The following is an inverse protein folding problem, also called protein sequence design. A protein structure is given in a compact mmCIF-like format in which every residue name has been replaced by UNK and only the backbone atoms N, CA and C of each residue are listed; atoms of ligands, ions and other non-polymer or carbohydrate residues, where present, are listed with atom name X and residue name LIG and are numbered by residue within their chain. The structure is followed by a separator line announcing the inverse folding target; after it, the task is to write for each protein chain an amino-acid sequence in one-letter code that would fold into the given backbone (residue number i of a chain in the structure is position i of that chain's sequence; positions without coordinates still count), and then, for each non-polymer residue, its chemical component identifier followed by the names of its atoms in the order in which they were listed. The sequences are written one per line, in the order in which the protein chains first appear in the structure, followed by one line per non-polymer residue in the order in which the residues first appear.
data_IF_483980499386
#
_entry.id   IF_483980499386
#
_cell.length_a   1.000
_cell.length_b   1.000
_cell.length_c   1.000
_cell.angle_alpha   90.00
_cell.angle_beta   90.00
_cell.angle_gamma   90.00
#
_symmetry.space_group_name_H-M   'P 1'
#
loop_
_entity.id
_entity.type
_entity.pdbx_description
1 polymer ?
#
# COMPACT_ATOMS: atom_id res chain seq x y z
N UNK A 1 -23.25 5.21 -16.84
CA UNK A 1 -22.62 3.98 -15.79
C UNK A 1 -21.74 5.62 -15.48
N UNK A 2 -21.88 6.56 -13.96
CA UNK A 2 -20.74 7.17 -13.59
C UNK A 2 -19.97 6.02 -13.47
N UNK A 3 -18.45 6.34 -14.01
CA UNK A 3 -17.34 5.53 -13.52
C UNK A 3 -16.59 5.67 -12.33
N UNK A 4 -16.60 4.77 -10.94
CA UNK A 4 -15.96 5.39 -9.58
C UNK A 4 -14.60 5.85 -10.14
N UNK A 5 -13.86 7.10 -9.36
CA UNK A 5 -12.66 7.33 -9.28
C UNK A 5 -11.72 6.47 -8.64
N UNK A 6 -10.84 5.82 -9.28
CA UNK A 6 -9.92 5.12 -8.39
C UNK A 6 -8.51 5.95 -8.00
N UNK A 7 -8.30 5.73 -6.69
CA UNK A 7 -6.77 5.94 -6.25
C UNK A 7 -6.01 4.46 -6.25
N UNK A 8 -4.87 4.82 -6.60
CA UNK A 8 -4.07 3.59 -6.01
C UNK A 8 -2.93 4.52 -4.73
N UNK A 9 -3.21 4.57 -3.62
CA UNK A 9 -2.10 5.41 -2.85
C UNK A 9 -1.29 4.54 -1.92
N UNK A 10 0.26 4.64 -1.44
CA UNK A 10 0.69 3.68 -1.55
C UNK A 10 2.33 4.40 -0.98
N UNK A 11 2.53 3.38 0.12
CA UNK A 11 4.35 3.68 0.75
C UNK A 11 4.99 2.79 0.24
N UNK A 12 6.01 2.76 -0.41
CA UNK A 12 6.86 2.03 -0.92
C UNK A 12 8.53 2.01 -0.36
N UNK A 13 9.60 1.28 -0.49
CA UNK A 13 10.56 1.06 0.06
C UNK A 13 11.82 0.62 -0.62
N UNK A 14 12.57 1.08 -1.48
CA UNK A 14 13.54 0.96 -2.30
C UNK A 14 14.79 0.20 -1.34
N UNK A 15 15.88 0.12 -1.81
CA UNK A 15 17.18 -0.04 -0.74
C UNK A 15 17.14 -1.76 -0.51
N UNK A 16 18.13 -1.95 0.89
CA UNK A 16 18.02 -3.22 0.99
C UNK A 16 16.39 -3.76 2.06
N UNK A 17 15.76 -5.05 1.74
CA UNK A 17 15.00 -5.28 2.10
C UNK A 17 14.92 -6.41 2.37
N UNK A 18 14.13 -6.97 3.71
CA UNK A 18 14.18 -8.20 3.96
C UNK A 18 13.97 -9.85 2.99
N UNK A 19 14.50 -10.44 2.74
CA UNK A 19 14.57 -11.88 1.87
C UNK A 19 14.58 -11.68 0.36
N UNK A 20 15.11 -9.89 -0.07
CA UNK A 20 14.89 -9.68 -1.36
C UNK A 20 16.22 -8.79 -1.47
N UNK A 21 17.01 -8.73 -0.61
CA UNK A 21 18.03 -7.90 -1.07
C UNK A 21 18.25 -6.42 -0.79
N UNK A 22 18.70 -5.81 -1.84
CA UNK A 22 18.91 -4.87 -2.39
C UNK A 22 17.63 -4.70 -3.83
N UNK A 23 16.70 -3.89 -3.43
CA UNK A 23 15.85 -3.44 -4.46
C UNK A 23 16.12 -1.95 -5.15
N UNK A 24 15.85 -1.83 -6.25
CA UNK A 24 15.91 0.08 -6.88
C UNK A 24 14.14 -0.09 -7.09
N UNK A 25 13.18 -0.85 -6.82
CA UNK A 25 11.75 -0.74 -6.71
C UNK A 25 11.04 -1.68 -5.64
N UNK A 26 10.66 -0.74 -4.79
CA UNK A 26 10.34 -1.17 -3.88
C UNK A 26 9.09 -2.42 -3.82
N UNK A 27 8.73 -3.50 -3.05
CA UNK A 27 8.38 -4.46 -3.43
C UNK A 27 6.24 -3.43 -3.34
N UNK A 28 6.39 -2.75 -2.86
CA UNK A 28 4.55 -2.37 -2.79
C UNK A 28 4.37 -1.71 -3.89
N UNK A 29 5.60 -0.70 -4.29
CA UNK A 29 5.62 0.07 -5.49
C UNK A 29 4.86 -0.78 -6.75
N UNK A 30 5.64 -2.02 -7.06
CA UNK A 30 5.40 -3.04 -8.04
C UNK A 30 3.89 -3.25 -8.13
N UNK A 31 3.52 -3.96 -6.87
CA UNK A 31 1.90 -4.35 -6.98
C UNK A 31 1.12 -3.08 -6.90
N UNK A 32 1.36 -1.48 -6.63
CA UNK A 32 0.84 -0.51 -6.82
C UNK A 32 0.54 -0.56 -8.64
N UNK A 33 1.85 -0.60 -9.29
CA UNK A 33 1.63 -0.35 -10.57
C UNK A 33 1.00 -1.51 -11.29
N UNK A 34 0.73 -3.14 -10.78
CA UNK A 34 -0.31 -4.02 -11.00
C UNK A 34 -1.66 -3.74 -11.07
N UNK A 35 -2.07 -2.84 -9.45
CA UNK A 35 -3.26 -2.53 -9.79
C UNK A 35 -4.11 -1.70 -10.29
N UNK A 36 -2.97 -0.16 -10.22
CA UNK A 36 -3.20 1.09 -11.31
C UNK A 36 -3.57 0.51 -12.70
N UNK A 37 -2.62 -0.30 -13.22
CA UNK A 37 -2.78 -0.52 -14.71
C UNK A 37 -3.82 -1.54 -14.96
N UNK A 38 -4.55 -2.37 -14.19
CA UNK A 38 -5.36 -3.78 -14.17
C UNK A 38 -6.52 -2.29 -13.95
N UNK A 39 -6.53 -1.37 -13.20
CA UNK A 39 -7.90 -0.80 -13.24
C UNK A 39 -7.98 0.80 -13.72
N UNK A 40 -7.07 1.10 -14.35
CA UNK A 40 -7.17 2.71 -14.68
C UNK A 40 -7.13 3.01 -13.58
N UNK A 41 -6.95 2.84 -12.88
CA UNK A 41 -6.47 4.00 -11.48
C UNK A 41 -5.48 5.36 -11.28
N UNK A 42 -5.41 6.06 -11.21
CA UNK A 42 -4.34 7.07 -10.61
C UNK A 42 -3.62 6.69 -9.40
N UNK A 43 -2.53 6.94 -9.27
CA UNK A 43 -0.93 6.57 -8.55
C UNK A 43 -0.95 8.38 -7.92
N UNK A 44 -0.92 7.56 -6.42
CA UNK A 44 0.17 8.70 -5.75
C UNK A 44 1.35 7.80 -4.23
N UNK A 45 2.27 8.42 -4.85
CA UNK A 45 3.30 7.47 -3.42
C UNK A 45 3.24 8.57 -2.76
N UNK A 46 3.32 7.81 -1.24
CA UNK A 46 3.47 8.68 0.16
C UNK A 46 4.76 8.93 0.23
N UNK A 47 5.73 9.69 0.14
CA UNK A 47 7.17 10.08 0.22
C UNK A 47 7.35 10.65 1.08
N UNK A 48 8.47 10.06 2.41
CA UNK A 48 8.97 11.19 3.34
C UNK A 48 9.91 12.17 3.12
N UNK A 49 9.57 13.05 3.86
CA UNK A 49 10.64 14.26 3.74
C UNK A 49 12.12 13.69 3.96
N UNK A 50 11.91 12.77 5.01
CA UNK A 50 13.30 12.57 5.61
C UNK A 50 13.31 10.93 4.92
N UNK A 51 14.18 10.62 4.03
CA UNK A 51 14.06 8.95 3.29
C UNK A 51 14.62 8.48 4.52
N UNK A 52 13.91 7.04 4.73
CA UNK A 52 14.26 5.95 5.32
C UNK A 52 15.46 5.57 4.90
N UNK A 53 16.32 5.14 5.53
CA UNK A 53 17.58 4.65 5.27
C UNK A 53 18.11 3.65 4.59
N UNK A 54 18.88 3.08 3.46
CA UNK A 54 19.40 2.28 2.59
C UNK A 54 19.51 0.68 3.11
N UNK A 55 20.19 0.89 3.77
CA UNK A 55 20.93 -0.06 4.77
C UNK A 55 19.48 -0.66 5.47
N UNK A 56 19.36 -2.12 5.67
CA UNK A 56 18.45 -2.71 6.20
C UNK A 56 18.38 -2.95 7.60
N UNK A 57 19.83 -2.64 8.47
CA UNK A 57 19.42 -2.92 9.63
C UNK A 57 19.31 -1.54 10.70
N UNK A 58 19.55 -0.01 10.04
CA UNK A 58 19.29 1.58 10.04
C UNK A 58 18.18 1.37 10.05
N UNK A 59 17.22 1.21 8.72
CA UNK A 59 15.71 1.12 8.45
C UNK A 59 15.59 0.79 9.10
N UNK A 60 15.07 -0.80 9.79
CA UNK A 60 14.47 -1.76 10.03
C UNK A 60 14.73 -0.94 12.29
N UNK A 61 15.35 -0.27 12.64
CA UNK A 61 15.52 0.36 13.51
C UNK A 61 15.06 1.53 13.40
N UNK A 62 15.11 2.25 12.58
CA UNK A 62 14.71 4.06 12.50
C UNK A 62 13.05 3.74 12.59
N UNK A 63 12.41 2.47 12.32
CA UNK A 63 11.03 1.75 11.68
C UNK A 63 10.48 1.70 13.32
N UNK A 64 11.32 0.78 14.12
CA UNK A 64 10.80 0.65 15.70
C UNK A 64 10.71 1.69 16.34
N UNK A 65 11.38 2.84 16.23
CA UNK A 65 11.77 3.60 16.70
C UNK A 65 10.75 4.54 16.63
N UNK A 66 10.42 4.49 15.60
CA UNK A 66 8.86 5.94 14.98
C UNK A 66 7.72 4.78 15.28
N UNK A 67 7.29 3.47 15.08
CA UNK A 67 6.41 2.85 15.78
C UNK A 67 6.36 3.42 17.51
N UNK A 68 6.79 2.64 18.34
CA UNK A 68 7.16 2.96 19.57
C UNK A 68 6.95 4.74 20.20
N UNK A 69 7.45 5.47 19.04
CA UNK A 69 7.03 6.72 19.52
C UNK A 69 5.82 7.16 18.94
N UNK A 70 5.07 6.19 18.16
CA UNK A 70 3.57 6.53 17.31
C UNK A 70 4.23 7.85 16.83
N UNK A 71 5.05 7.83 15.68
CA UNK A 71 5.38 8.88 15.10
C UNK A 71 4.59 9.09 13.79
N UNK A 72 4.89 10.69 13.51
CA UNK A 72 3.89 11.63 12.15
C UNK A 72 5.22 12.24 11.46
N UNK A 73 5.83 10.96 11.02
CA UNK A 73 6.87 11.66 10.10
C UNK A 73 6.57 12.65 8.59
N UNK A 74 6.81 13.89 8.67
CA UNK A 74 6.43 14.75 7.84
C UNK A 74 6.63 13.92 6.21
N UNK A 75 5.34 14.28 5.28
CA UNK A 75 5.70 13.66 4.19
C UNK A 75 5.60 14.91 3.38
N UNK A 76 6.07 14.41 1.68
CA UNK A 76 6.20 14.98 0.81
C UNK A 76 5.01 15.17 -0.23
N UNK A 77 4.13 16.67 -0.95
CA UNK A 77 3.66 16.90 -1.42
C UNK A 77 2.25 16.46 -0.68
N UNK A 78 0.77 16.23 -2.05
CA UNK A 78 -0.50 15.44 -0.84
C UNK A 78 -1.28 15.37 -2.36
N UNK A 79 -2.29 14.68 -2.19
CA UNK A 79 -3.19 14.49 -3.45
C UNK A 79 -5.07 15.23 -2.28
N UNK A 80 -5.80 15.58 -3.69
CA UNK A 80 -7.07 15.67 -3.09
C UNK A 80 -7.91 13.92 -3.20
N UNK A 81 -8.06 13.59 -2.01
CA UNK A 81 -8.93 11.94 -2.28
C UNK A 81 -10.29 12.39 -1.92
N UNK A 82 -10.43 13.60 -2.14
CA UNK A 82 -11.66 14.13 -2.20
C UNK A 82 -12.73 13.99 -3.39
N UNK A 83 -11.58 13.58 -4.59
CA UNK A 83 -12.04 13.18 -6.16
C UNK A 83 -12.35 11.81 -6.28
N UNK A 84 -11.71 11.19 -5.42
CA UNK A 84 -11.64 9.72 -5.64
C UNK A 84 -12.95 8.90 -4.55
N UNK A 85 -13.89 7.75 -4.76
CA UNK A 85 -14.79 6.84 -4.51
C UNK A 85 -13.94 5.78 -3.74
N UNK A 86 -12.82 5.05 -4.78
CA UNK A 86 -12.19 4.39 -4.01
C UNK A 86 -10.70 4.24 -4.00
N UNK A 87 -10.23 4.25 -2.90
CA UNK A 87 -8.99 3.99 -2.52
C UNK A 87 -7.93 2.68 -2.12
N UNK A 88 -7.01 2.10 -3.43
CA UNK A 88 -6.66 1.66 -2.63
C UNK A 88 -5.28 1.60 -1.72
N UNK A 89 -4.94 1.68 -0.71
CA UNK A 89 -4.21 1.97 0.60
C UNK A 89 -2.86 0.57 0.55
N UNK A 90 -1.75 0.75 0.00
CA UNK A 90 -0.72 -0.44 -0.31
C UNK A 90 0.44 0.53 0.93
N UNK A 91 1.00 -0.75 1.56
CA UNK A 91 2.33 -0.21 2.49
C UNK A 91 2.77 -1.93 2.70
N UNK A 92 4.39 -1.74 2.75
CA UNK A 92 4.77 -2.49 3.42
C UNK A 92 4.54 -3.23 5.15
N UNK A 93 4.58 -4.33 5.22
CA UNK A 93 4.56 -4.90 7.08
C UNK A 93 5.92 -4.27 7.51
N UNK A 94 5.73 -3.60 8.44
CA UNK A 94 7.02 -3.10 9.38
C UNK A 94 6.91 -3.34 10.95
N UNK A 95 7.29 -4.53 11.21
CA UNK A 95 7.01 -4.89 12.87
C UNK A 95 5.92 -5.01 12.81
N UNK A 96 5.06 -5.86 12.41
CA UNK A 96 3.63 -5.80 11.98
C UNK A 96 2.34 -4.55 12.28
N UNK A 97 3.06 -3.81 11.49
CA UNK A 97 2.35 -2.29 11.29
C UNK A 97 2.36 -1.75 10.21
N UNK A 98 1.54 -0.55 10.29
CA UNK A 98 1.35 0.13 9.08
C UNK A 98 2.82 1.09 9.50
N UNK A 99 3.59 1.71 8.33
CA UNK A 99 4.50 2.24 8.52
C UNK A 99 3.76 3.60 9.23
N UNK A 100 4.51 4.51 10.38
CA UNK A 100 4.25 6.04 10.45
C UNK A 100 3.83 6.42 9.75
N UNK A 101 4.69 7.33 8.59
CA UNK A 101 4.46 8.09 7.07
C UNK A 101 3.07 8.16 6.90
N UNK A 102 2.03 6.45 6.48
CA UNK A 102 0.92 6.42 5.83
C UNK A 102 0.06 6.88 6.96
N UNK A 103 0.10 7.16 8.61
CA UNK A 103 -0.98 7.31 9.20
C UNK A 103 -0.73 9.09 9.05
N UNK A 104 0.73 9.82 8.72
CA UNK A 104 0.52 10.92 8.75
C UNK A 104 0.07 11.53 7.48
N UNK A 105 -0.22 10.50 6.56
CA UNK A 105 -1.21 10.76 5.32
C UNK A 105 -2.71 10.77 5.42
N UNK A 106 -2.81 9.91 6.44
CA UNK A 106 -4.68 9.31 6.54
C UNK A 106 -5.17 10.42 7.57
N UNK A 107 -4.38 10.94 8.68
CA UNK A 107 -4.55 11.99 9.80
C UNK A 107 -4.65 13.15 8.78
N UNK A 108 -4.21 13.74 7.76
CA UNK A 108 -4.65 14.75 7.08
C UNK A 108 -5.85 15.21 6.40
N UNK A 109 -6.58 13.88 6.12
CA UNK A 109 -7.81 13.54 4.95
C UNK A 109 -8.93 13.56 5.81
N UNK A 110 -10.30 14.05 5.53
CA UNK A 110 -11.44 13.28 5.48
C UNK A 110 -11.62 12.16 4.70
N UNK A 111 -12.09 10.63 5.63
CA UNK A 111 -12.04 9.39 4.80
C UNK A 111 -13.64 9.41 4.61
N UNK A 112 -14.63 9.99 5.32
CA UNK A 112 -16.08 9.93 5.57
C UNK A 112 -16.30 9.51 3.57
N UNK A 113 -17.42 8.38 3.45
CA UNK A 113 -17.90 8.08 2.65
C UNK A 113 -16.45 7.34 1.15
N UNK A 114 -15.27 7.48 1.73
CA UNK A 114 -14.52 6.88 0.61
C UNK A 114 -14.17 5.66 1.06
N UNK A 115 -14.79 4.60 0.21
CA UNK A 115 -13.95 2.82 0.07
C UNK A 115 -12.87 2.66 0.00
N UNK A 116 -12.37 2.23 1.16
CA UNK A 116 -11.21 1.49 1.05
C UNK A 116 -10.33 0.38 1.20
N UNK A 117 -9.58 -0.13 0.15
CA UNK A 117 -9.33 -1.62 0.19
C UNK A 117 -7.44 -1.19 0.54
N UNK A 118 -7.46 -1.85 1.33
CA UNK A 118 -5.73 -2.19 1.87
C UNK A 118 -5.60 -3.67 0.84
N UNK A 119 -3.80 -3.00 0.65
CA UNK A 119 -3.20 -4.38 0.13
C UNK A 119 -1.43 -4.04 1.03
N UNK A 120 -0.83 -4.71 1.33
CA UNK A 120 0.31 -5.43 1.77
C UNK A 120 1.24 -6.26 1.11
N UNK A 121 2.77 -5.71 1.17
CA UNK A 121 3.52 -6.35 0.86
C UNK A 121 3.92 -6.91 2.45
N UNK A 122 4.55 -8.14 2.24
CA UNK A 122 5.13 -9.12 3.40
C UNK A 122 5.76 -10.20 3.34
N UNK A 123 6.93 -10.81 3.96
CA UNK A 123 7.71 -11.69 4.02
C UNK A 123 7.17 -13.15 4.90
N UNK A 124 5.94 -13.30 4.89
CA UNK A 124 4.88 -14.85 5.78
C UNK A 124 4.13 -14.33 6.46
N UNK A 125 4.04 -12.78 7.37
CA UNK A 125 3.08 -12.37 7.89
C UNK A 125 1.83 -12.04 7.56
N UNK A 126 1.67 -12.08 6.16
CA UNK A 126 -0.18 -11.81 5.88
C UNK A 126 -0.17 -10.33 6.23
N UNK A 127 -1.58 -10.09 6.05
CA UNK A 127 -1.95 -8.92 6.60
C UNK A 127 -1.83 -8.20 7.57
N UNK A 128 -1.39 -9.57 9.11
CA UNK A 128 -1.14 -9.80 10.13
C UNK A 128 -2.23 -8.20 11.07
N UNK A 129 -3.60 -8.19 10.61
CA UNK A 129 -4.62 -7.50 11.13
C UNK A 129 -4.42 -6.10 10.88
N UNK A 130 -3.31 -5.74 9.94
CA UNK A 130 -3.40 -3.83 9.71
C UNK A 130 -4.14 -3.37 8.98
N UNK A 131 -5.21 -4.09 8.19
CA UNK A 131 -6.71 -3.99 7.95
C UNK A 131 -7.21 -3.05 8.64
N UNK A 132 -7.69 -3.49 10.51
CA UNK A 132 -8.10 -3.13 10.90
C UNK A 132 -7.76 -1.88 11.25
N UNK A 133 -6.27 -1.63 11.69
CA UNK A 133 -5.63 -0.79 12.02
C UNK A 133 -6.13 0.31 11.25
N UNK A 134 -6.12 0.24 9.95
CA UNK A 134 -6.67 1.47 8.86
C UNK A 134 -8.15 1.65 8.42
N UNK A 135 -9.07 0.44 8.98
CA UNK A 135 -10.32 1.28 8.99
C UNK A 135 -10.32 2.04 10.58
N UNK A 136 -9.52 1.34 11.58
CA UNK A 136 -9.85 2.39 12.86
C UNK A 136 -9.17 4.11 12.59
N UNK A 137 -8.00 4.41 11.98
CA UNK A 137 -7.09 5.39 11.33
C UNK A 137 -8.12 6.62 9.97
N UNK A 138 -8.94 5.52 9.37
CA UNK A 138 -9.20 6.13 8.07
C UNK A 138 -10.81 5.80 8.72
N UNK A 139 -11.07 6.60 9.79
CA UNK A 139 -12.87 6.50 10.57
C UNK A 139 -13.83 7.55 9.30
N UNK A 140 -14.88 6.65 9.54
CA UNK A 140 -16.08 7.33 8.31
C UNK A 140 -15.81 6.40 7.24
N UNK A 141 -14.40 5.78 7.01
CA UNK A 141 -14.34 5.39 5.51
C UNK A 141 -15.06 3.82 5.69
N UNK A 142 -15.28 3.07 4.48
CA UNK A 142 -15.57 1.51 4.57
C UNK A 142 -14.61 1.34 3.74
N UNK A 143 -13.71 0.62 4.55
CA UNK A 143 -12.62 -0.13 5.05
C UNK A 143 -13.04 -1.79 5.01
N UNK A 144 -12.77 -1.96 3.56
CA UNK A 144 -12.70 -3.54 3.70
C UNK A 144 -11.76 -4.31 4.24
N UNK A 145 -12.12 -4.91 5.63
CA UNK A 145 -11.15 -5.55 6.30
C UNK A 145 -11.83 -7.03 5.98
N UNK A 146 -10.31 -7.74 6.01
CA UNK A 146 -10.91 -9.06 5.64
C UNK A 146 -10.59 -9.22 4.16
N UNK A 147 -10.98 -8.32 2.67
CA UNK A 147 -10.56 -8.11 1.80
C UNK A 147 -10.03 -7.90 1.14
N UNK A 148 -8.45 -7.43 1.90
CA UNK A 148 -7.19 -6.83 1.26
C UNK A 148 -6.53 -7.98 0.78
N UNK A 149 -5.28 -7.23 -0.16
CA UNK A 149 -4.84 -8.06 -0.72
C UNK A 149 -3.50 -8.48 -0.21
N UNK A 150 -2.85 -9.64 0.49
CA UNK A 150 -1.14 -9.87 0.77
C UNK A 150 -0.77 -10.69 0.25
N UNK A 151 0.43 -9.74 -0.57
CA UNK A 151 1.11 -10.56 -1.26
C UNK A 151 2.70 -10.75 -0.83
N UNK A 152 3.67 -11.48 -1.28
CA UNK A 152 5.26 -11.54 -0.66
C UNK A 152 5.77 -10.61 -1.70
N UNK A 153 6.90 -9.80 -0.74
CA UNK A 153 7.68 -9.40 -1.41
C UNK A 153 8.74 -10.15 -2.53
N UNK A 154 9.15 -11.35 -1.89
CA UNK A 154 10.01 -11.96 -3.03
C UNK A 154 9.35 -12.62 -4.11
N UNK A 155 7.93 -12.66 -3.72
CA UNK A 155 6.93 -12.96 -5.41
C UNK A 155 6.87 -12.12 -6.35
N UNK A 156 6.68 -10.73 -5.74
CA UNK A 156 6.67 -9.39 -6.18
C UNK A 156 7.98 -9.01 -7.05
N UNK A 157 9.06 -9.52 -6.82
CA UNK A 157 10.01 -9.30 -6.84
C UNK A 157 10.52 -10.22 -8.15
N UNK A 158 10.70 -11.24 -7.74
CA UNK A 158 11.25 -12.79 -8.16
C UNK A 158 10.30 -13.16 -9.38
N UNK A 159 8.84 -13.44 -9.21
CA UNK A 159 8.22 -14.12 -10.08
C UNK A 159 6.40 -12.84 -10.25
N UNK A 160 6.95 -11.80 -10.97
CA UNK A 160 6.18 -10.89 -11.36
C UNK A 160 4.51 -11.53 -12.17
N UNK A 161 4.65 -12.40 -12.64
CA UNK A 161 3.80 -13.45 -13.11
C UNK A 161 3.17 -13.90 -12.33
N UNK A 162 3.11 -14.73 -11.49
CA UNK A 162 2.21 -15.21 -10.53
C UNK A 162 2.20 -13.76 -9.46
N UNK A 163 2.37 -12.91 -9.23
CA UNK A 163 2.47 -11.81 -7.92
C UNK A 163 0.86 -10.72 -8.92
N UNK A 164 1.16 -10.73 -10.66
CA UNK A 164 0.04 -10.37 -11.26
C UNK A 164 -0.51 -10.87 -11.45
N UNK A 165 -1.27 -11.99 -11.52
CA UNK A 165 -2.07 -13.30 -11.26
C UNK A 165 -3.11 -13.32 -9.80
N UNK A 166 -2.47 -12.99 -8.66
CA UNK A 166 -2.46 -12.50 -7.55
C UNK A 166 -3.48 -11.53 -7.61
N UNK A 167 -2.97 -10.33 -7.83
CA UNK A 167 -3.99 -9.06 -8.17
C UNK A 167 -4.86 -9.57 -9.00
N UNK A 168 -5.12 -10.10 -10.44
CA UNK A 168 -6.02 -9.96 -11.17
C UNK A 168 -7.16 -10.62 -10.95
N UNK A 169 -7.71 -11.44 -10.17
CA UNK A 169 -8.00 -12.55 -9.03
C UNK A 169 -8.98 -11.62 -8.03
N UNK A 170 -7.84 -11.24 -6.93
CA UNK A 170 -8.40 -10.29 -6.05
C UNK A 170 -9.40 -9.34 -7.15
N UNK A 171 -8.46 -8.47 -7.60
CA UNK A 171 -9.60 -7.24 -8.03
C UNK A 171 -11.25 -7.88 -8.91
N UNK A 172 -10.81 -8.78 -9.76
CA UNK A 172 -11.94 -9.74 -9.85
C UNK A 172 -13.31 -9.80 -8.77
N UNK A 173 -12.56 -10.66 -7.73
CA UNK A 173 -13.56 -10.97 -6.94
C UNK A 173 -13.92 -9.71 -5.81
N UNK A 174 -13.48 -8.41 -6.34
CA UNK A 174 -13.82 -7.22 -5.55
C UNK A 174 -15.11 -6.74 -6.82
N UNK A 175 -15.34 -7.12 -7.85
CA UNK A 175 -16.13 -6.62 -9.15
C UNK A 175 -15.13 -5.71 -9.70
N UNK A 176 -14.16 -5.73 -9.73
CA UNK A 176 -13.42 -4.48 -10.98
C UNK A 176 -13.10 -5.41 -11.87
N UNK A 177 -13.27 -4.83 -12.69
CA UNK A 177 -13.20 -5.70 -14.45
C UNK A 177 -11.51 -4.99 -14.81
N UNK A 178 -10.43 -6.42 -14.81
CA UNK A 178 -9.03 -6.21 -15.03
C UNK A 178 -9.23 -5.75 -16.44
N UNK A 179 -8.84 -4.89 -16.83
CA UNK A 179 -8.25 -4.72 -18.00
C UNK A 179 -7.05 -6.03 -18.87
N UNK A 180 -7.55 -6.89 -19.84
CA UNK A 180 -7.00 -8.02 -19.85
C UNK A 180 -6.73 -6.93 -21.47
N UNK A 181 -5.41 -6.78 -21.35
CA UNK A 181 -4.86 -6.43 -22.81
C UNK A 181 -4.54 -7.76 -23.28
N UNK A 182 -5.33 -7.98 -24.19
CA UNK A 182 -5.07 -9.69 -25.21
C UNK A 182 -3.67 -9.43 -26.52
N UNK A 183 -2.67 -10.17 -25.57
CA UNK A 183 -1.73 -10.20 -26.85
C UNK A 183 -1.56 -11.08 -28.00
#
# INVERSE_FOLDING_TARGET
MIKASILVLFFSHAGENYNVGYIEEGNTAIIADMIAEATGADKFEIVPEKAYPVDYNECIEVAQQEKRANARPEIKGDIAIEDYDVIFLGYPNWWGEVPMCVYTFIEKHDWNGKTVIPFITHEGSGMGGTDSKIAKAAAGSNTLVGKGLAVQGKVAQENRTSAKKSVDTWLSGLGFYVNLQEK
#
